data_IF_120635456838
#
_entry.id   IF_120635456838
#
_cell.length_a   1.000
_cell.length_b   1.000
_cell.length_c   1.000
_cell.angle_alpha   90.00
_cell.angle_beta   90.00
_cell.angle_gamma   90.00
#
_symmetry.space_group_name_H-M   'P 1'
#
loop_
_entity.id
_entity.type
_entity.pdbx_description
1 polymer ?
#
# COMPACT_ATOMS: atom_id res chain seq x y z
N UNK A 1 -2.88 52.20 32.95
CA UNK A 1 -1.77 51.44 32.06
C UNK A 1 -2.20 50.06 31.92
N UNK A 2 -3.13 50.31 30.69
CA UNK A 2 -3.97 48.96 30.64
C UNK A 2 -3.23 48.44 29.38
N UNK A 3 -2.81 47.43 29.60
CA UNK A 3 -2.15 46.27 28.73
C UNK A 3 -2.89 45.84 27.74
N UNK A 4 -2.73 46.07 26.36
CA UNK A 4 -3.55 45.97 25.27
C UNK A 4 -3.23 44.52 25.07
N UNK A 5 -3.45 43.32 25.34
CA UNK A 5 -2.89 41.78 24.75
C UNK A 5 -3.45 41.92 23.77
N UNK A 6 -2.72 42.11 22.29
CA UNK A 6 -3.17 41.89 20.84
C UNK A 6 -3.54 40.17 20.88
N UNK A 7 -4.89 39.78 20.46
CA UNK A 7 -5.19 38.91 20.28
C UNK A 7 -4.56 38.52 18.78
N UNK A 8 -3.88 37.39 18.70
CA UNK A 8 -2.95 37.10 17.15
C UNK A 8 -4.39 36.12 17.21
N UNK A 9 -5.06 36.64 15.85
CA UNK A 9 -6.14 35.54 15.37
C UNK A 9 -5.39 34.52 15.18
N UNK A 10 -5.61 33.44 15.65
CA UNK A 10 -5.02 32.15 15.25
C UNK A 10 -6.03 31.61 14.16
N UNK A 11 -5.47 31.78 13.26
CA UNK A 11 -5.92 30.78 11.98
C UNK A 11 -6.49 29.38 12.19
N UNK A 12 -7.35 28.99 12.23
CA UNK A 12 -7.12 27.79 12.67
C UNK A 12 -6.58 27.43 11.08
N UNK A 13 -6.14 25.91 11.49
CA UNK A 13 -5.70 24.99 9.90
C UNK A 13 -7.02 24.03 9.87
N UNK A 14 -7.26 24.65 8.00
CA UNK A 14 -8.31 24.10 7.42
C UNK A 14 -8.48 23.36 6.38
N UNK A 15 -6.92 22.78 5.80
CA UNK A 15 -6.59 22.45 4.68
C UNK A 15 -6.06 21.11 4.74
N UNK A 16 -7.42 19.85 5.41
CA UNK A 16 -7.89 18.89 5.14
C UNK A 16 -9.00 18.51 5.34
N UNK A 17 -9.31 16.76 4.81
CA UNK A 17 -10.27 16.31 5.20
C UNK A 17 -10.38 14.90 5.84
N UNK A 18 -11.32 15.05 6.87
CA UNK A 18 -11.01 13.62 8.20
C UNK A 18 -12.38 13.64 8.63
N UNK A 19 -12.80 12.21 9.10
CA UNK A 19 -14.02 12.26 9.54
C UNK A 19 -14.77 13.08 10.54
N UNK A 20 -13.84 12.86 11.46
CA UNK A 20 -14.29 13.83 13.06
C UNK A 20 -12.44 13.88 14.09
N UNK A 21 -12.26 14.86 13.86
CA UNK A 21 -11.14 15.85 14.08
C UNK A 21 -11.13 15.54 15.53
N UNK A 22 -12.40 15.14 16.62
CA UNK A 22 -12.28 14.83 18.08
C UNK A 22 -11.27 13.72 17.87
N UNK A 23 -11.44 12.60 17.19
CA UNK A 23 -10.68 11.26 17.51
C UNK A 23 -8.97 11.44 17.38
N UNK A 24 -8.48 12.74 17.13
CA UNK A 24 -7.03 12.89 17.37
C UNK A 24 -6.00 12.56 18.55
N UNK A 25 -7.16 12.55 19.69
CA UNK A 25 -6.51 12.39 21.05
C UNK A 25 -6.18 10.91 21.22
N UNK A 26 -6.84 9.95 20.48
CA UNK A 26 -6.93 8.47 20.13
C UNK A 26 -5.76 8.46 19.48
N UNK A 27 -5.77 9.06 18.24
CA UNK A 27 -4.92 8.27 17.79
C UNK A 27 -3.39 8.73 17.76
N UNK A 28 -3.42 10.02 18.53
CA UNK A 28 -1.82 10.26 19.13
C UNK A 28 -1.64 9.14 19.93
N UNK A 29 -2.48 8.48 20.85
CA UNK A 29 -1.97 7.28 21.64
C UNK A 29 -1.50 5.97 21.07
N UNK A 30 -2.40 5.64 19.76
CA UNK A 30 -2.12 4.77 19.04
C UNK A 30 -0.55 5.11 18.44
N UNK A 31 -0.23 6.16 18.00
CA UNK A 31 1.28 6.56 17.25
C UNK A 31 1.96 6.28 18.13
N UNK A 32 1.82 6.87 19.27
CA UNK A 32 2.77 6.39 20.53
C UNK A 32 3.32 5.16 20.53
N UNK A 33 2.10 4.31 20.29
CA UNK A 33 2.38 2.61 20.50
C UNK A 33 3.67 2.07 19.51
N UNK A 34 2.58 2.60 18.25
CA UNK A 34 3.55 2.11 17.11
C UNK A 34 4.93 2.44 16.68
N UNK A 35 5.18 3.66 17.04
CA UNK A 35 6.42 4.02 17.64
C UNK A 35 7.44 3.24 18.46
N UNK A 36 6.88 2.62 19.34
CA UNK A 36 7.74 1.71 20.07
C UNK A 36 8.18 0.57 19.10
N UNK A 37 7.28 0.23 18.49
CA UNK A 37 6.51 -1.34 17.75
C UNK A 37 7.51 -0.99 15.97
N UNK A 38 8.58 0.81 15.70
CA UNK A 38 8.78 0.95 14.78
C UNK A 38 10.36 1.66 14.47
N UNK A 39 11.32 0.37 15.35
CA UNK A 39 12.65 0.92 15.70
C UNK A 39 13.54 1.19 14.29
N UNK A 40 13.42 0.71 12.69
CA UNK A 40 13.91 1.23 12.03
C UNK A 40 13.80 2.94 11.54
N UNK A 41 12.51 2.65 11.55
CA UNK A 41 11.83 4.27 10.81
C UNK A 41 12.06 5.39 12.09
N UNK A 42 12.06 4.66 13.02
CA UNK A 42 12.21 5.86 14.90
C UNK A 42 14.27 5.67 15.01
N UNK A 43 14.70 4.62 14.01
CA UNK A 43 16.15 4.74 13.70
C UNK A 43 16.31 6.09 12.88
N UNK A 44 16.27 5.96 11.78
CA UNK A 44 16.07 6.91 10.31
C UNK A 44 15.68 8.48 10.87
N UNK A 45 14.49 8.75 11.53
CA UNK A 45 14.12 9.98 11.99
C UNK A 45 15.09 10.66 13.11
N UNK A 46 15.42 10.17 13.82
CA UNK A 46 16.86 10.17 15.03
C UNK A 46 18.35 10.47 14.15
N UNK A 47 18.43 9.59 13.37
CA UNK A 47 19.81 9.94 12.53
C UNK A 47 19.98 11.16 11.64
N UNK A 48 18.48 11.22 10.99
CA UNK A 48 18.39 12.92 9.97
C UNK A 48 18.02 13.60 10.36
N UNK A 49 17.42 13.80 11.43
CA UNK A 49 16.35 14.96 11.71
C UNK A 49 17.20 15.90 12.09
N UNK A 50 18.90 15.72 12.52
CA UNK A 50 19.53 17.63 12.59
C UNK A 50 20.14 17.74 10.88
N UNK A 51 20.19 16.87 9.92
CA UNK A 51 20.62 17.85 9.00
C UNK A 51 19.85 17.55 7.92
N UNK A 52 18.05 17.16 7.94
CA UNK A 52 17.81 17.05 7.17
C UNK A 52 17.42 17.23 6.07
N UNK A 53 18.05 16.21 5.49
CA UNK A 53 18.07 15.97 4.26
C UNK A 53 16.87 16.24 3.08
N UNK A 54 15.70 16.52 3.54
CA UNK A 54 14.55 15.95 3.13
C UNK A 54 13.94 18.05 3.02
N UNK A 55 14.66 19.00 3.88
CA UNK A 55 14.42 20.24 3.80
C UNK A 55 14.50 20.75 1.42
N UNK A 56 13.15 21.26 1.56
CA UNK A 56 12.60 21.75 0.24
C UNK A 56 11.76 21.17 -0.16
N UNK A 57 11.77 19.69 -0.13
CA UNK A 57 11.09 18.53 -0.66
C UNK A 57 9.86 18.73 -0.18
N UNK A 58 8.61 18.64 -1.45
CA UNK A 58 7.24 18.97 -1.07
C UNK A 58 6.88 17.52 -1.41
N UNK A 59 6.73 16.77 -0.57
CA UNK A 59 5.84 15.47 -1.07
C UNK A 59 4.41 15.14 -0.83
N UNK A 60 4.14 14.84 -2.35
CA UNK A 60 2.63 14.39 -2.51
C UNK A 60 2.61 12.77 -2.19
N UNK A 61 1.98 12.05 -1.07
CA UNK A 61 1.84 10.94 -0.44
C UNK A 61 0.34 10.29 -0.66
N UNK A 62 0.47 9.28 -1.76
CA UNK A 62 -0.81 8.44 -1.93
C UNK A 62 -0.43 6.89 -1.04
N UNK A 63 -0.72 6.95 0.04
CA UNK A 63 -0.20 5.68 0.93
C UNK A 63 -1.62 5.67 1.52
N UNK A 64 -2.18 3.84 1.89
CA UNK A 64 -3.13 4.34 3.35
C UNK A 64 -3.08 4.41 4.33
N UNK A 65 -3.60 5.88 4.81
CA UNK A 65 -3.79 6.30 6.07
C UNK A 65 -3.69 5.86 7.20
N UNK A 66 -2.88 5.10 7.74
CA UNK A 66 -2.53 4.07 9.02
C UNK A 66 -1.88 4.72 10.00
N UNK A 67 -2.11 4.31 11.24
CA UNK A 67 -1.80 4.20 12.28
C UNK A 67 0.21 4.74 12.06
N UNK A 68 0.43 3.36 11.21
CA UNK A 68 2.13 3.41 11.04
C UNK A 68 2.58 4.33 9.95
N UNK A 69 1.51 5.14 8.83
CA UNK A 69 1.50 5.91 7.98
C UNK A 69 1.54 7.01 8.67
N UNK A 70 1.06 7.40 9.94
CA UNK A 70 1.42 9.15 10.50
C UNK A 70 2.45 8.39 10.80
N UNK A 71 3.18 7.61 11.79
CA UNK A 71 4.33 7.44 11.52
C UNK A 71 5.32 7.64 10.49
N UNK A 72 5.21 7.55 9.39
CA UNK A 72 6.06 7.71 8.14
C UNK A 72 5.93 9.30 8.29
N UNK A 73 4.68 9.88 7.73
CA UNK A 73 4.63 11.34 8.08
C UNK A 73 5.28 12.32 8.63
N UNK A 74 4.92 11.64 9.91
CA UNK A 74 6.09 12.57 11.19
C UNK A 74 7.09 12.97 10.32
N UNK A 75 7.50 11.25 9.94
CA UNK A 75 9.24 11.01 9.84
C UNK A 75 10.12 12.14 8.75
N UNK A 76 8.85 11.78 8.07
CA UNK A 76 9.61 12.84 6.06
C UNK A 76 9.24 14.34 7.15
N UNK A 77 8.48 14.79 7.75
CA UNK A 77 8.16 16.26 8.22
C UNK A 77 9.66 16.65 9.42
N UNK A 78 9.83 15.70 10.15
CA UNK A 78 11.19 15.92 10.81
C UNK A 78 12.23 16.06 9.94
N UNK A 79 12.27 15.12 8.83
CA UNK A 79 13.52 14.79 8.13
C UNK A 79 13.57 16.60 7.05
N UNK A 80 12.57 17.59 7.71
CA UNK A 80 12.89 19.09 6.74
C UNK A 80 11.62 18.94 5.44
N UNK A 81 11.39 17.69 5.16
CA UNK A 81 9.85 17.65 4.19
C UNK A 81 8.81 18.57 4.49
N UNK A 82 8.02 19.31 3.38
CA UNK A 82 6.68 19.18 3.16
C UNK A 82 5.80 18.22 2.79
N UNK A 83 4.57 17.99 3.62
CA UNK A 83 3.46 16.70 2.91
C UNK A 83 2.44 17.45 3.05
N UNK A 84 1.85 16.29 1.53
CA UNK A 84 0.32 16.56 1.99
C UNK A 84 -0.41 14.84 1.13
N UNK A 85 -1.30 14.38 1.99
CA UNK A 85 -1.50 12.92 2.04
C UNK A 85 -2.80 12.83 2.01
N UNK A 86 -3.25 11.77 1.15
CA UNK A 86 -4.37 10.94 0.87
C UNK A 86 -4.11 9.39 1.11
N UNK A 87 -5.18 8.46 1.02
CA UNK A 87 -5.36 7.15 1.13
C UNK A 87 -5.52 6.70 -0.15
N UNK A 88 -4.68 5.50 -0.57
CA UNK A 88 -4.64 4.74 -2.02
C UNK A 88 -5.82 3.90 -2.03
N UNK A 89 -6.65 3.97 -0.82
CA UNK A 89 -7.74 2.70 -1.08
C UNK A 89 -9.11 3.42 -0.18
N UNK A 90 -10.37 3.31 -0.37
CA UNK A 90 -11.76 3.80 0.16
C UNK A 90 -11.72 3.19 1.46
N UNK A 91 -11.29 2.37 2.03
CA UNK A 91 -11.63 1.45 2.95
C UNK A 91 -10.34 1.24 4.04
N UNK A 92 -9.10 1.63 3.73
CA UNK A 92 -7.78 1.52 4.42
C UNK A 92 -7.56 2.84 5.43
N UNK A 93 -8.10 4.22 5.57
CA UNK A 93 -7.76 4.86 6.39
C UNK A 93 -8.18 4.38 7.80
N UNK A 94 -8.14 4.62 8.09
CA UNK A 94 -7.99 5.21 9.74
C UNK A 94 -8.16 6.11 10.63
N UNK A 95 -9.59 6.75 10.49
CA UNK A 95 -9.92 7.76 11.48
C UNK A 95 -9.53 8.80 12.12
N UNK A 96 -8.61 7.93 13.25
CA UNK A 96 -8.30 8.62 14.06
C UNK A 96 -6.57 8.45 13.74
N UNK A 97 -6.07 8.10 13.07
CA UNK A 97 -4.97 8.38 12.45
C UNK A 97 -4.93 9.37 11.51
N UNK A 98 -6.21 9.80 10.52
CA UNK A 98 -5.51 11.30 9.88
C UNK A 98 -6.39 12.12 10.48
N UNK A 99 -7.24 12.33 11.88
CA UNK A 99 -7.35 12.88 12.64
C UNK A 99 -5.77 13.44 12.97
N UNK A 100 -5.20 12.39 14.28
CA UNK A 100 -4.10 13.27 14.56
C UNK A 100 -3.18 13.87 13.70
N UNK A 101 -2.91 13.56 12.18
CA UNK A 101 -1.99 14.23 11.46
C UNK A 101 -2.37 15.60 11.20
N UNK A 102 -3.68 15.50 11.05
CA UNK A 102 -4.56 17.52 10.59
C UNK A 102 -4.59 17.94 11.77
N UNK A 103 -5.07 17.18 13.07
CA UNK A 103 -4.49 18.26 14.26
C UNK A 103 -3.30 19.07 14.82
N UNK A 104 -2.21 18.29 14.21
CA UNK A 104 -0.62 18.46 14.18
C UNK A 104 -0.68 19.58 13.35
N UNK A 105 -1.81 20.47 12.26
CA UNK A 105 -1.44 20.82 11.07
C UNK A 105 -0.62 20.21 9.84
N UNK A 106 -0.60 18.97 9.47
CA UNK A 106 -0.47 18.18 8.17
C UNK A 106 -1.39 18.12 7.04
N UNK A 107 -1.75 18.89 5.83
CA UNK A 107 -2.63 18.23 5.15
C UNK A 107 -3.12 17.10 4.80
N UNK A 108 -4.10 16.53 5.17
CA UNK A 108 -4.91 15.14 5.14
C UNK A 108 -5.84 15.20 4.25
N UNK A 109 -6.54 14.02 3.84
CA UNK A 109 -7.54 13.66 3.01
C UNK A 109 -7.79 12.60 2.88
N UNK A 110 -8.30 11.68 3.89
CA UNK A 110 -8.85 10.72 4.41
C UNK A 110 -9.68 10.42 4.96
N UNK A 111 -10.81 9.32 4.45
CA UNK A 111 -11.72 9.08 5.40
C UNK A 111 -12.12 8.40 4.80
N UNK A 112 -12.56 6.94 6.16
CA UNK A 112 -13.02 5.69 5.86
C UNK A 112 -14.08 5.52 5.32
N UNK A 113 -13.88 4.12 4.01
CA UNK A 113 -15.39 4.59 3.47
C UNK A 113 -16.09 5.70 2.52
N UNK A 114 -15.14 6.51 2.35
CA UNK A 114 -15.04 7.67 1.23
C UNK A 114 -15.54 7.01 -0.37
N UNK A 115 -16.31 8.10 -0.79
CA UNK A 115 -16.92 7.61 -2.18
C UNK A 115 -15.53 7.55 -2.95
N UNK A 116 -15.87 6.87 -4.31
CA UNK A 116 -14.18 6.85 -5.33
C UNK A 116 -14.53 8.59 -6.37
N UNK A 117 -15.61 9.35 -5.57
CA UNK A 117 -15.61 10.43 -6.28
C UNK A 117 -14.60 11.46 -5.09
N UNK A 118 -14.88 10.94 -4.04
CA UNK A 118 -14.28 11.93 -3.11
C UNK A 118 -12.91 11.34 -3.01
N UNK A 119 -12.37 10.08 -2.95
CA UNK A 119 -10.80 8.81 -3.59
C UNK A 119 -10.32 9.80 -4.75
N UNK A 120 -10.82 10.29 -5.64
CA UNK A 120 -10.39 10.93 -7.16
C UNK A 120 -9.92 13.05 -6.64
N UNK A 121 -11.12 13.76 -5.75
CA UNK A 121 -10.59 14.68 -5.17
C UNK A 121 -9.80 14.93 -4.42
N UNK A 122 -9.47 13.89 -3.24
CA UNK A 122 -8.34 13.68 -2.95
C UNK A 122 -7.18 13.42 -3.31
N UNK A 123 -6.74 13.08 -4.33
CA UNK A 123 -6.20 12.80 -5.26
C UNK A 123 -5.61 14.02 -5.94
N UNK A 124 -6.26 14.74 -6.10
CA UNK A 124 -6.12 16.15 -6.86
C UNK A 124 -5.51 16.71 -5.58
N UNK A 125 -6.37 16.76 -4.54
CA UNK A 125 -5.93 17.86 -3.49
C UNK A 125 -4.66 17.81 -3.27
N UNK A 126 -4.26 16.69 -2.96
CA UNK A 126 -2.58 16.18 -2.71
C UNK A 126 -1.58 16.51 -3.24
N UNK A 127 -1.93 17.36 -4.81
CA UNK A 127 -1.51 18.05 -5.32
C UNK A 127 -1.65 19.80 -5.58
N UNK A 128 -2.15 20.19 -4.64
CA UNK A 128 -2.75 21.46 -4.52
C UNK A 128 -2.45 22.41 -3.42
N UNK A 129 -1.43 23.07 -3.08
CA UNK A 129 -0.61 24.05 -2.22
C UNK A 129 -1.17 25.26 -2.12
N UNK A 130 -1.23 25.32 -1.09
CA UNK A 130 -1.69 26.51 -0.51
C UNK A 130 -1.05 28.04 -0.64
N UNK A 131 -0.24 27.96 -0.79
CA UNK A 131 0.80 28.88 -1.41
C UNK A 131 1.44 29.19 -2.95
N UNK A 132 0.17 28.22 -3.58
CA UNK A 132 0.71 28.21 -5.17
C UNK A 132 2.10 27.56 -5.69
N UNK A 133 2.29 26.59 -4.38
CA UNK A 133 3.66 25.83 -5.08
C UNK A 133 3.40 24.93 -5.56
N UNK A 134 4.29 23.76 -6.08
CA UNK A 134 4.48 22.33 -6.47
C UNK A 134 4.47 21.27 -5.79
N UNK A 135 4.12 20.20 -6.11
CA UNK A 135 5.22 19.16 -5.28
C UNK A 135 5.90 19.09 -6.33
N UNK A 136 7.25 18.71 -5.40
CA UNK A 136 8.44 17.67 -6.32
C UNK A 136 8.81 16.61 -5.85
N UNK A 137 8.49 15.54 -5.23
CA UNK A 137 8.18 14.29 -4.77
C UNK A 137 6.66 13.54 -4.96
N UNK A 138 6.85 12.56 -5.19
CA UNK A 138 5.70 11.70 -4.73
C UNK A 138 5.88 10.36 -4.29
N UNK A 139 5.50 10.03 -3.11
CA UNK A 139 5.28 8.62 -2.79
C UNK A 139 3.75 8.29 -2.63
N UNK A 140 4.04 7.01 -3.26
CA UNK A 140 2.49 6.84 -4.29
C UNK A 140 2.29 5.15 -3.72
N UNK A 141 1.41 4.41 -3.39
CA UNK A 141 1.22 3.08 -3.29
C UNK A 141 0.24 2.30 -4.53
N UNK A 142 0.21 1.88 -5.41
CA UNK A 142 -0.13 1.28 -6.41
C UNK A 142 -0.49 2.25 -7.65
N UNK A 143 0.45 3.24 -7.71
CA UNK A 143 0.86 4.33 -8.70
C UNK A 143 -0.64 5.41 -9.17
N UNK A 144 -1.55 5.55 -8.27
CA UNK A 144 -2.57 6.02 -8.87
C UNK A 144 -1.96 7.64 -8.43
N UNK A 145 -1.57 8.76 -7.77
CA UNK A 145 -1.04 9.67 -8.15
C UNK A 145 -0.64 9.92 -9.05
N UNK A 146 0.55 8.80 -9.45
CA UNK A 146 1.32 9.03 -10.30
C UNK A 146 0.50 8.93 -12.32
N UNK A 147 -0.28 8.17 -11.99
CA UNK A 147 -0.96 7.53 -13.51
C UNK A 147 -2.10 9.00 -13.55
N UNK A 148 -2.43 9.65 -12.54
CA UNK A 148 -3.10 10.80 -12.25
C UNK A 148 -2.84 11.94 -13.07
N UNK A 149 -1.24 12.24 -13.27
CA UNK A 149 -0.56 13.33 -13.81
C UNK A 149 0.05 13.00 -15.27
N UNK A 150 0.38 11.55 -15.17
CA UNK A 150 0.39 10.98 -16.53
C UNK A 150 -0.67 10.89 -17.82
N UNK A 151 -1.54 10.41 -16.76
CA UNK A 151 -2.99 10.54 -17.28
C UNK A 151 -3.71 11.47 -18.14
N UNK A 152 -3.56 13.13 -16.82
CA UNK A 152 -4.12 13.67 -17.18
C UNK A 152 -3.61 15.06 -18.31
N UNK A 153 -1.92 14.84 -18.30
CA UNK A 153 -0.40 15.38 -18.54
C UNK A 153 -1.40 15.13 -20.30
N UNK A 154 -1.64 13.51 -20.94
CA UNK A 154 -1.99 13.12 -22.17
C UNK A 154 -3.25 13.61 -22.53
N UNK A 155 -3.72 13.52 -21.56
CA UNK A 155 -5.53 14.37 -21.77
C UNK A 155 -5.72 15.62 -22.07
N UNK A 156 -4.50 16.54 -21.74
CA UNK A 156 -4.34 17.71 -22.31
C UNK A 156 -3.64 18.00 -23.82
N UNK A 157 -3.33 16.99 -24.31
CA UNK A 157 -3.20 16.97 -25.90
C UNK A 157 -3.86 16.41 -26.58
N UNK A 158 -4.94 15.39 -26.07
CA UNK A 158 -5.65 14.20 -26.55
C UNK A 158 -6.63 13.24 -25.99
N UNK A 159 -7.82 14.59 -25.72
CA UNK A 159 -8.89 13.79 -25.20
C UNK A 159 -9.85 12.53 -25.06
N UNK A 160 -8.69 12.31 -26.27
CA UNK A 160 -9.78 11.05 -26.68
C UNK A 160 -9.27 9.58 -25.73
N UNK A 161 -8.29 9.66 -24.89
CA UNK A 161 -7.85 8.79 -24.06
C UNK A 161 -8.48 8.80 -23.01
N UNK A 162 -9.59 9.47 -22.81
CA UNK A 162 -10.37 9.47 -21.73
C UNK A 162 -11.54 9.34 -22.53
N UNK A 163 -11.98 8.17 -24.00
CA UNK A 163 -12.99 8.26 -24.47
C UNK A 163 -13.92 6.96 -24.04
N UNK A 164 -13.09 6.00 -23.48
CA UNK A 164 -13.80 4.56 -23.12
C UNK A 164 -13.27 4.12 -21.47
N UNK A 165 -13.75 4.33 -20.80
CA UNK A 165 -13.84 3.79 -19.13
C UNK A 165 -14.05 2.26 -19.43
N UNK A 166 -12.51 1.14 -18.68
CA UNK A 166 -12.96 -0.04 -18.58
C UNK A 166 -13.85 -0.29 -17.35
N UNK A 167 -14.15 0.47 -16.12
CA UNK A 167 -14.34 0.39 -14.53
C UNK A 167 -15.10 1.61 -14.71
N UNK A 168 -16.39 1.01 -13.76
CA UNK A 168 -16.80 2.63 -12.78
C UNK A 168 -15.80 3.54 -12.41
N UNK A 169 -14.44 3.18 -11.77
CA UNK A 169 -13.26 4.05 -10.97
C UNK A 169 -13.08 4.66 -12.17
N UNK A 170 -12.18 4.16 -13.47
CA UNK A 170 -12.15 4.79 -14.56
C UNK A 170 -13.44 5.74 -14.85
N UNK A 171 -14.36 5.55 -15.15
CA UNK A 171 -15.14 6.51 -15.10
C UNK A 171 -15.52 7.57 -14.52
N UNK A 172 -15.11 7.48 -13.56
CA UNK A 172 -15.31 8.95 -12.10
C UNK A 172 -13.86 9.39 -12.34
N UNK A 173 -12.81 9.09 -12.64
CA UNK A 173 -11.66 9.72 -12.54
C UNK A 173 -11.37 10.04 -14.05
N UNK A 174 -11.98 9.69 -15.33
CA UNK A 174 -12.08 10.03 -16.35
C UNK A 174 -13.09 11.61 -16.37
N UNK A 175 -14.14 11.16 -15.73
CA UNK A 175 -15.08 12.70 -15.59
C UNK A 175 -14.17 13.92 -14.59
N UNK A 176 -13.73 13.67 -13.39
CA UNK A 176 -12.78 14.31 -12.68
C UNK A 176 -11.68 15.07 -13.61
N UNK A 177 -10.80 14.15 -14.36
CA UNK A 177 -9.89 14.70 -15.16
C UNK A 177 -10.71 15.90 -16.02
N UNK A 178 -11.33 15.63 -16.80
CA UNK A 178 -12.37 16.71 -17.78
C UNK A 178 -12.78 17.53 -17.05
N UNK A 179 -13.27 17.60 -15.90
CA UNK A 179 -13.95 19.12 -15.00
C UNK A 179 -12.45 19.12 -14.81
N UNK A 180 -11.53 18.92 -14.49
CA UNK A 180 -10.23 19.54 -13.92
C UNK A 180 -9.69 20.78 -14.88
N UNK A 181 -9.68 20.22 -16.44
CA UNK A 181 -8.80 20.56 -17.31
C UNK A 181 -10.44 21.48 -18.34
N UNK A 182 -11.45 21.72 -17.67
CA UNK A 182 -12.17 22.61 -18.33
C UNK A 182 -11.72 24.32 -17.35
N UNK A 183 -11.57 23.77 -16.39
CA UNK A 183 -10.77 24.91 -15.24
C UNK A 183 -9.55 25.38 -15.46
N UNK A 184 -8.62 24.60 -15.72
CA UNK A 184 -7.54 24.77 -15.78
C UNK A 184 -6.69 23.83 -16.52
N UNK A 185 -6.79 24.37 -18.52
CA UNK A 185 -6.20 23.78 -19.38
C UNK A 185 -4.66 22.69 -19.18
N UNK A 186 -3.75 23.39 -18.08
CA UNK A 186 -2.53 22.69 -18.47
C UNK A 186 -2.20 22.20 -16.78
N UNK A 187 -3.66 22.27 -15.92
CA UNK A 187 -3.11 21.53 -14.31
C UNK A 187 -2.11 20.57 -14.33
N UNK A 188 -2.44 19.50 -15.21
CA UNK A 188 -1.21 18.54 -14.94
C UNK A 188 -0.24 18.52 -15.03
N UNK A 189 0.31 18.92 -16.48
CA UNK A 189 1.53 19.36 -16.90
C UNK A 189 2.44 20.24 -16.27
N UNK A 190 1.92 21.02 -16.16
CA UNK A 190 2.46 22.20 -14.70
C UNK A 190 3.03 21.43 -13.87
N UNK A 191 2.43 20.42 -13.03
CA UNK A 191 2.96 20.04 -11.98
C UNK A 191 3.45 18.58 -12.07
N UNK A 192 3.12 18.12 -13.46
CA UNK A 192 4.10 17.03 -13.99
C UNK A 192 5.89 17.53 -13.74
N UNK A 193 5.82 18.63 -14.60
CA UNK A 193 7.19 18.69 -15.07
C UNK A 193 8.13 19.38 -13.32
N UNK A 194 7.39 19.68 -12.65
CA UNK A 194 7.72 19.75 -11.01
C UNK A 194 8.35 18.47 -10.50
N UNK A 195 8.09 17.56 -10.66
CA UNK A 195 8.26 16.07 -10.11
C UNK A 195 9.40 15.84 -10.21
N UNK A 196 10.46 15.12 -9.70
CA UNK A 196 11.90 15.30 -9.13
C UNK A 196 11.80 13.50 -9.31
N UNK A 197 10.76 12.89 -8.87
CA UNK A 197 10.64 11.15 -9.03
C UNK A 197 9.66 10.68 -7.88
N UNK A 198 9.31 9.66 -8.40
CA UNK A 198 8.67 8.64 -7.31
C UNK A 198 9.21 7.35 -6.57
N UNK A 199 8.72 7.30 -5.39
CA UNK A 199 8.83 5.89 -4.77
C UNK A 199 7.38 5.12 -4.62
N UNK A 200 7.66 4.11 -5.19
CA UNK A 200 6.21 3.48 -5.43
C UNK A 200 6.48 1.66 -4.34
N UNK A 201 5.43 1.47 -3.92
CA UNK A 201 5.35 0.57 -2.18
C UNK A 201 4.96 -0.58 -2.85
N UNK A 202 4.20 -0.57 -3.89
CA UNK A 202 3.45 -1.86 -3.93
C UNK A 202 3.77 -2.67 -5.80
N UNK A 203 3.85 -4.02 -5.20
CA UNK A 203 3.73 -4.53 -6.23
C UNK A 203 3.06 -4.21 -8.01
N UNK A 204 1.93 -4.03 -7.99
CA UNK A 204 1.00 -3.45 -8.50
C UNK A 204 1.12 -2.01 -9.45
N UNK A 205 1.97 -0.98 -8.51
CA UNK A 205 2.33 0.33 -8.75
C UNK A 205 3.50 0.41 -9.66
N UNK A 206 4.58 -0.74 -9.44
CA UNK A 206 5.59 -0.87 -9.79
C UNK A 206 5.70 -1.35 -11.18
N UNK A 207 4.56 -2.70 -10.96
CA UNK A 207 3.84 -3.16 -12.41
C UNK A 207 3.78 -1.62 -13.49
N UNK A 208 2.93 -0.99 -13.12
CA UNK A 208 2.33 0.05 -13.72
C UNK A 208 3.44 0.91 -14.32
N UNK A 209 4.44 1.70 -13.59
CA UNK A 209 5.62 2.18 -13.70
C UNK A 209 6.89 0.93 -14.77
N UNK A 210 6.79 -0.05 -14.54
CA UNK A 210 7.67 -0.57 -15.33
C UNK A 210 6.92 -0.44 -17.67
N UNK A 211 5.59 -0.82 -16.97
CA UNK A 211 4.63 -0.63 -18.16
C UNK A 211 4.89 0.54 -18.95
N UNK A 212 4.45 1.80 -17.88
CA UNK A 212 4.89 3.68 -18.20
C UNK A 212 5.72 3.90 -19.04
N UNK A 213 7.58 3.10 -18.32
CA UNK A 213 8.65 3.29 -19.01
C UNK A 213 9.04 2.59 -20.32
N UNK A 214 8.34 1.02 -20.34
CA UNK A 214 8.25 0.42 -21.68
C UNK A 214 8.27 1.46 -23.25
N UNK A 215 6.76 2.26 -22.68
CA UNK A 215 6.24 3.03 -23.92
C UNK A 215 6.66 4.17 -23.72
N UNK A 216 8.05 4.43 -23.02
CA UNK A 216 8.17 5.62 -23.16
C UNK A 216 7.17 7.27 -22.38
N UNK A 217 6.17 6.61 -21.99
CA UNK A 217 5.24 7.83 -21.31
C UNK A 217 6.05 8.07 -19.74
N UNK A 218 6.34 7.67 -19.10
CA UNK A 218 7.28 7.42 -17.70
C UNK A 218 7.97 8.63 -18.17
N UNK A 219 8.05 10.30 -16.77
CA UNK A 219 8.23 10.86 -17.24
C UNK A 219 9.39 11.75 -16.22
N UNK A 220 9.64 10.57 -15.15
CA UNK A 220 10.63 11.17 -13.90
C UNK A 220 11.16 10.05 -12.99
N UNK A 221 12.31 9.73 -12.77
CA UNK A 221 12.20 8.59 -12.13
C UNK A 221 11.78 7.65 -11.33
N UNK A 222 11.89 6.45 -11.07
CA UNK A 222 11.16 6.14 -9.48
C UNK A 222 12.08 4.91 -8.98
N UNK A 223 11.63 5.24 -7.95
CA UNK A 223 12.36 3.51 -7.16
C UNK A 223 11.27 2.92 -6.10
N UNK A 224 11.35 1.43 -7.10
CA UNK A 224 10.58 0.64 -6.75
C UNK A 224 11.07 0.29 -5.17
N UNK A 225 10.26 0.66 -4.41
CA UNK A 225 10.88 -0.22 -2.75
C UNK A 225 9.85 -1.50 -2.62
N UNK A 226 9.15 -2.29 -3.43
CA UNK A 226 8.73 -3.26 -3.21
C UNK A 226 9.73 -4.05 -3.51
N UNK A 227 10.55 -4.28 -4.01
CA UNK A 227 11.50 -5.13 -4.70
C UNK A 227 13.06 -5.11 -3.62
N UNK A 228 12.91 -4.39 -2.87
CA UNK A 228 13.88 -4.44 -1.70
C UNK A 228 13.79 -5.25 -1.05
N UNK A 229 14.20 -6.62 -0.79
CA UNK A 229 14.49 -7.60 0.06
C UNK A 229 13.53 -7.56 1.65
N UNK A 230 14.63 -6.05 1.96
CA UNK A 230 13.46 -6.22 3.65
C UNK A 230 11.93 -5.08 3.60
N UNK A 231 11.90 -4.50 2.66
CA UNK A 231 10.13 -5.04 1.85
C UNK A 231 9.45 -6.31 1.49
N UNK A 232 10.00 -6.82 0.28
CA UNK A 232 9.22 -7.66 -0.20
C UNK A 232 9.50 -9.38 0.37
N UNK A 233 10.50 -9.36 1.26
CA UNK A 233 10.40 -10.73 1.85
C UNK A 233 9.73 -10.37 3.42
N UNK A 234 9.50 -9.09 3.41
CA UNK A 234 8.56 -9.08 5.41
C UNK A 234 7.68 -8.57 5.10
N UNK A 235 6.97 -7.73 4.26
CA UNK A 235 5.73 -6.80 4.00
C UNK A 235 5.18 -7.79 3.51
N UNK A 236 5.33 -7.48 2.71
CA UNK A 236 4.19 -8.89 1.69
C UNK A 236 4.54 -10.27 2.05
N UNK A 237 5.25 -11.11 2.93
CA UNK A 237 5.48 -12.21 3.55
C UNK A 237 4.70 -12.20 4.75
N UNK A 238 5.45 -11.84 5.99
CA UNK A 238 5.09 -11.44 7.18
C UNK A 238 3.82 -10.80 7.38
N UNK A 239 3.60 -9.34 6.58
CA UNK A 239 2.57 -8.55 7.15
C UNK A 239 1.31 -9.04 6.65
N UNK A 240 1.21 -9.92 5.16
CA UNK A 240 0.21 -11.07 5.15
C UNK A 240 -0.22 -11.99 5.88
N UNK A 241 1.22 -12.45 6.61
CA UNK A 241 1.09 -13.66 7.11
C UNK A 241 -0.12 -13.60 8.65
N UNK A 242 0.49 -12.50 9.10
CA UNK A 242 -0.80 -11.98 10.31
C UNK A 242 -2.22 -11.12 9.90
N UNK A 243 -1.77 -10.54 9.07
CA UNK A 243 -3.09 -9.38 8.53
C UNK A 243 -4.14 -9.88 8.13
N UNK A 244 -3.94 -10.73 6.98
CA UNK A 244 -5.17 -12.04 6.83
C UNK A 244 -5.83 -12.30 7.40
N UNK A 245 -5.73 -13.23 8.23
CA UNK A 245 -6.61 -13.63 9.48
C UNK A 245 -6.68 -13.10 10.29
N UNK A 246 -6.19 -11.63 10.78
CA UNK A 246 -6.59 -10.65 11.32
C UNK A 246 -8.26 -10.31 11.02
N UNK A 247 -8.00 -10.11 9.60
CA UNK A 247 -9.25 -9.43 8.42
C UNK A 247 -10.37 -10.46 8.29
N UNK A 248 -9.91 -11.21 8.04
CA UNK A 248 -11.12 -12.96 8.43
C UNK A 248 -11.84 -13.19 9.72
N UNK A 249 -11.14 -13.17 10.85
CA UNK A 249 -11.37 -13.21 12.08
C UNK A 249 -12.40 -11.84 12.35
N UNK A 250 -11.69 -10.84 12.34
CA UNK A 250 -12.69 -9.60 12.85
C UNK A 250 -14.09 -9.85 11.48
N UNK A 251 -13.72 -9.80 11.12
CA UNK A 251 -14.83 -9.60 9.66
C UNK A 251 -16.26 -10.94 9.98
N UNK A 252 -15.55 -12.01 10.48
CA UNK A 252 -16.31 -12.79 10.22
C UNK A 252 -16.54 -13.91 12.00
N UNK A 253 -15.80 -13.94 12.66
CA UNK A 253 -15.41 -14.39 13.93
C UNK A 253 -15.60 -16.01 14.36
N UNK A 254 -15.07 -16.49 12.55
CA UNK A 254 -15.60 -17.95 12.54
C UNK A 254 -14.11 -18.53 12.77
N UNK A 255 -14.67 -19.76 12.90
CA UNK A 255 -13.18 -20.73 13.48
C UNK A 255 -12.40 -21.35 12.37
N UNK A 256 -11.10 -20.77 11.92
CA UNK A 256 -10.40 -21.76 10.62
C UNK A 256 -10.13 -23.04 10.68
N UNK A 257 -9.74 -23.02 12.08
CA UNK A 257 -9.27 -24.72 11.61
C UNK A 257 -10.06 -25.58 11.55
N UNK A 258 -10.00 -26.96 10.90
CA UNK A 258 -10.72 -27.59 10.36
C UNK A 258 -11.10 -27.25 8.81
N UNK A 259 -11.20 -25.91 8.77
CA UNK A 259 -11.88 -25.43 7.69
C UNK A 259 -10.65 -25.90 5.91
N UNK A 260 -11.17 -26.00 4.98
CA UNK A 260 -10.49 -25.85 3.57
C UNK A 260 -10.23 -24.32 3.05
N UNK A 261 -9.03 -23.48 3.23
CA UNK A 261 -8.87 -22.84 2.17
C UNK A 261 -8.46 -22.85 1.34
N UNK A 262 -8.53 -22.09 0.37
CA UNK A 262 -7.71 -21.91 -1.22
C UNK A 262 -7.20 -20.30 -1.24
N UNK A 263 -5.58 -20.55 -1.24
CA UNK A 263 -5.15 -19.25 -1.19
C UNK A 263 -4.45 -19.45 -2.71
N UNK A 264 -4.68 -18.11 -3.92
CA UNK A 264 -4.66 -18.11 -5.32
C UNK A 264 -3.24 -17.37 -5.13
N UNK A 265 -2.34 -18.03 -5.73
CA UNK A 265 -1.29 -17.59 -5.88
C UNK A 265 -0.24 -18.04 -4.69
N UNK A 266 0.72 -17.98 -5.12
CA UNK A 266 1.90 -18.18 -4.10
C UNK A 266 3.23 -17.65 -4.55
N UNK A 267 3.26 -16.70 -4.57
CA UNK A 267 4.35 -15.38 -4.06
C UNK A 267 4.37 -15.09 -2.38
N UNK A 268 4.86 -13.87 -2.64
CA UNK A 268 5.57 -13.22 -1.03
C UNK A 268 4.35 -13.28 -0.03
N UNK A 269 3.11 -12.58 -1.13
CA UNK A 269 1.53 -12.48 -0.11
C UNK A 269 1.10 -13.74 0.01
N UNK A 270 1.11 -14.65 -0.82
CA UNK A 270 0.36 -16.07 -0.66
C UNK A 270 1.11 -17.04 -0.08
N UNK A 271 2.30 -17.03 -0.03
CA UNK A 271 3.10 -17.89 1.07
C UNK A 271 2.69 -17.36 2.08
N UNK A 272 2.81 -16.03 2.82
CA UNK A 272 2.71 -15.75 4.46
C UNK A 272 0.72 -15.65 4.36
N UNK A 273 0.40 -15.67 3.56
CA UNK A 273 -1.49 -16.14 3.61
C UNK A 273 -1.26 -17.56 4.00
N UNK A 274 -1.26 -18.48 3.30
CA UNK A 274 -1.10 -20.03 2.87
C UNK A 274 -0.64 -20.49 4.60
N UNK A 275 0.93 -20.15 5.21
CA UNK A 275 1.38 -20.43 6.51
C UNK A 275 0.79 -19.98 7.85
N UNK A 276 -0.09 -18.21 7.42
CA UNK A 276 -1.05 -18.59 8.58
C UNK A 276 -2.06 -19.39 9.04
N UNK A 277 -2.76 -19.37 7.62
CA UNK A 277 -4.42 -20.13 7.65
C UNK A 277 -3.85 -21.72 7.77
N UNK A 278 -2.51 -22.20 7.49
CA UNK A 278 -2.59 -23.31 7.91
C UNK A 278 -1.96 -23.31 9.70
N UNK A 279 -1.12 -22.73 9.88
CA UNK A 279 -0.64 -22.47 11.59
C UNK A 279 -2.30 -22.29 12.34
N UNK A 280 -3.36 -21.59 11.76
CA UNK A 280 -4.65 -21.94 12.38
C UNK A 280 -5.12 -23.55 12.50
N UNK A 281 -4.42 -24.38 11.62
CA UNK A 281 -4.85 -25.63 11.49
C UNK A 281 -6.11 -25.91 10.26
N UNK A 282 -6.07 -24.40 8.93
CA UNK A 282 -7.24 -25.33 8.16
C UNK A 282 -6.05 -26.30 7.42
N UNK A 283 -6.87 -26.88 6.42
CA UNK A 283 -6.45 -27.74 5.21
C UNK A 283 -6.21 -26.43 4.50
N UNK A 284 -5.26 -26.34 3.52
CA UNK A 284 -4.51 -25.28 2.98
C UNK A 284 -4.73 -25.68 1.91
N UNK A 285 -5.15 -24.90 0.35
CA UNK A 285 -4.82 -25.47 -0.76
C UNK A 285 -4.35 -25.04 -1.43
N UNK A 286 -3.57 -24.37 -2.45
CA UNK A 286 -2.82 -23.54 -3.16
C UNK A 286 -3.23 -23.67 -5.12
N UNK A 287 -3.29 -22.09 -5.37
CA UNK A 287 -3.78 -22.45 -7.03
C UNK A 287 -2.74 -21.12 -7.53
N UNK A 288 -1.89 -22.29 -8.73
CA UNK A 288 -1.00 -21.11 -9.19
C UNK A 288 -0.68 -21.66 -10.19
N UNK A 289 -0.01 -20.71 -11.32
CA UNK A 289 0.39 -20.75 -12.48
C UNK A 289 2.27 -20.76 -13.18
N UNK A 290 2.56 -20.17 -11.70
CA UNK A 290 4.14 -21.02 -12.01
C UNK A 290 4.54 -21.73 -11.63
N UNK A 291 5.70 -22.59 -12.37
CA UNK A 291 5.40 -24.07 -11.87
C UNK A 291 6.47 -24.05 -11.02
N UNK A 292 7.44 -22.93 -10.81
CA UNK A 292 8.23 -22.69 -9.91
C UNK A 292 7.90 -22.21 -8.21
N UNK A 293 6.88 -21.15 -8.56
CA UNK A 293 6.34 -21.53 -7.21
C UNK A 293 5.19 -22.68 -6.98
N UNK A 294 4.38 -23.14 -7.65
CA UNK A 294 3.55 -24.43 -7.56
C UNK A 294 4.75 -25.37 -7.46
N UNK A 295 5.87 -25.85 -7.34
CA UNK A 295 6.75 -26.97 -6.89
C UNK A 295 6.96 -26.24 -5.55
N UNK A 296 7.51 -25.02 -5.25
CA UNK A 296 7.73 -24.61 -3.80
C UNK A 296 6.45 -24.78 -2.65
N UNK A 297 5.02 -24.36 -3.23
CA UNK A 297 4.11 -24.88 -2.58
C UNK A 297 3.92 -26.57 -1.98
N UNK A 298 4.09 -27.82 -3.46
CA UNK A 298 4.41 -28.90 -3.08
C UNK A 298 5.08 -29.32 -2.34
N UNK A 299 6.40 -28.19 -2.06
CA UNK A 299 7.77 -28.73 -1.30
C UNK A 299 6.90 -28.86 0.09
N UNK A 300 6.51 -27.73 0.40
CA UNK A 300 5.76 -26.88 1.69
C UNK A 300 4.52 -27.84 1.90
N UNK A 301 4.20 -28.56 1.07
CA UNK A 301 3.43 -29.82 1.49
C UNK A 301 2.01 -29.52 1.04
N UNK A 302 1.64 -27.80 0.58
CA UNK A 302 0.15 -28.02 0.08
C UNK A 302 0.09 -28.27 -0.80
N UNK A 303 -1.00 -28.90 -0.97
CA UNK A 303 -1.57 -29.62 -2.16
C UNK A 303 -2.03 -27.87 -2.83
N UNK A 304 -1.18 -28.29 -4.45
CA UNK A 304 -1.85 -27.49 -5.08
C UNK A 304 -2.72 -28.12 -6.43
N UNK A 305 -3.92 -27.33 -6.73
CA UNK A 305 -4.88 -27.42 -7.44
C UNK A 305 -5.63 -26.13 -8.30
N UNK A 306 -6.27 -26.50 -9.27
CA UNK A 306 -7.00 -25.53 -9.96
C UNK A 306 -8.49 -25.11 -8.94
N UNK A 307 -8.57 -23.50 -9.42
CA UNK A 307 -10.24 -22.87 -8.86
C UNK A 307 -11.50 -24.00 -9.47
N UNK A 308 -11.02 -24.40 -10.39
CA UNK A 308 -12.90 -24.91 -10.87
C UNK A 308 -12.74 -26.86 -9.47
N UNK A 309 -11.19 -26.69 -9.59
CA UNK A 309 -11.06 -28.43 -8.57
C UNK A 309 -11.93 -27.80 -6.76
N UNK A 310 -11.28 -27.12 -6.87
CA UNK A 310 -11.63 -26.34 -4.96
C UNK A 310 -13.05 -25.60 -4.91
N UNK A 311 -13.43 -24.85 -6.38
CA UNK A 311 -14.89 -24.54 -6.20
C UNK A 311 -15.81 -24.92 -5.32
N UNK A 312 -15.99 -26.07 -5.22
CA UNK A 312 -17.24 -26.72 -4.87
C UNK A 312 -16.91 -27.54 -3.23
N UNK A 313 -15.91 -27.29 -2.91
CA UNK A 313 -15.11 -28.06 -1.98
C UNK A 313 -14.08 -27.19 -0.97
N UNK A 314 -14.07 -25.84 -0.91
CA UNK A 314 -13.17 -25.16 0.31
C UNK A 314 -14.19 -24.61 0.90
N UNK A 315 -14.12 -24.02 2.00
CA UNK A 315 -14.90 -23.47 2.82
C UNK A 315 -13.95 -21.28 2.62
N UNK A 316 -13.00 -21.43 2.29
CA UNK A 316 -12.67 -20.06 2.69
C UNK A 316 -11.64 -20.09 1.61
N UNK A 317 -11.58 -18.59 0.55
CA UNK A 317 -10.83 -18.21 -0.56
C UNK A 317 -10.57 -16.99 -0.45
N UNK A 318 -9.10 -16.97 -1.00
CA UNK A 318 -8.22 -16.01 -0.70
C UNK A 318 -7.67 -15.56 -2.17
N UNK A 319 -7.64 -14.56 -2.65
CA UNK A 319 -6.63 -13.72 -3.74
C UNK A 319 -5.47 -13.35 -3.66
N UNK A 320 -4.54 -13.62 -4.21
CA UNK A 320 -3.17 -13.01 -3.66
C UNK A 320 -2.02 -12.88 -5.09
N UNK A 321 -2.78 -12.85 -6.43
CA UNK A 321 -2.11 -12.92 -7.55
C UNK A 321 -1.68 -11.63 -8.40
N UNK A 322 -2.64 -10.49 -7.98
CA UNK A 322 -2.66 -9.39 -8.16
C UNK A 322 -3.15 -9.62 -9.90
N UNK A 323 -3.56 -9.99 -10.55
CA UNK A 323 -4.22 -10.70 -11.60
C UNK A 323 -5.70 -10.20 -11.52
N UNK A 324 -6.34 -10.73 -12.97
CA UNK A 324 -7.90 -10.46 -13.16
C UNK A 324 -8.90 -11.67 -13.20
N UNK A 325 -9.92 -11.56 -12.35
CA UNK A 325 -10.81 -12.31 -12.40
C UNK A 325 -10.54 -14.09 -12.45
N UNK A 326 -9.65 -14.27 -10.89
CA UNK A 326 -8.86 -15.52 -10.59
C UNK A 326 -10.23 -16.57 -9.98
N UNK A 327 -10.82 -15.47 -9.08
CA UNK A 327 -12.60 -15.97 -8.92
C UNK A 327 -13.65 -15.27 -9.54
N UNK A 328 -13.74 -16.20 -10.20
CA UNK A 328 -14.76 -15.66 -11.28
C UNK A 328 -16.47 -16.16 -11.08
N UNK A 329 -17.73 -15.72 -11.98
CA UNK A 329 -18.90 -16.05 -11.44
C UNK A 329 -19.60 -17.42 -11.25
N UNK A 330 -18.63 -18.26 -12.46
CA UNK A 330 -18.54 -20.09 -12.25
C UNK A 330 -18.29 -20.59 -11.25
N UNK A 331 -16.95 -19.92 -10.72
CA UNK A 331 -16.50 -20.55 -9.20
C UNK A 331 -17.74 -20.43 -7.78
N UNK A 332 -17.49 -18.80 -8.19
CA UNK A 332 -18.77 -18.55 -7.03
C UNK A 332 -20.18 -19.32 -6.79
N UNK A 333 -20.58 -19.09 -8.24
CA UNK A 333 -21.97 -20.17 -7.93
C UNK A 333 -21.84 -21.46 -7.79
N UNK A 334 -20.41 -22.18 -7.55
CA UNK A 334 -20.02 -23.75 -7.27
C UNK A 334 -19.85 -23.89 -5.65
N UNK A 335 -19.53 -22.78 -5.29
CA UNK A 335 -18.89 -22.53 -3.49
C UNK A 335 -20.36 -23.39 -3.01
N UNK A 336 -19.58 -23.81 -1.48
CA UNK A 336 -20.24 -23.86 -0.93
C UNK A 336 -21.75 -22.84 -0.01
N UNK A 337 -22.84 -22.92 0.68
CA UNK A 337 -23.50 -22.14 1.00
C UNK A 337 -22.17 -21.71 2.39
N UNK A 338 -22.48 -20.12 2.90
CA UNK A 338 -21.76 -19.95 3.70
C UNK A 338 -20.18 -19.72 3.05
N UNK A 339 -19.70 -19.97 1.69
CA UNK A 339 -18.56 -20.08 1.86
C UNK A 339 -17.90 -18.49 2.14
N UNK A 340 -16.85 -17.73 2.63
CA UNK A 340 -15.74 -16.91 2.25
C UNK A 340 -14.80 -16.78 1.35
N UNK A 341 -15.39 -15.45 0.63
CA UNK A 341 -14.35 -15.22 -0.59
C UNK A 341 -13.62 -13.61 -0.04
N UNK A 342 -12.48 -13.70 -0.62
CA UNK A 342 -12.16 -12.39 0.06
C UNK A 342 -10.71 -12.06 -0.74
N UNK A 343 -9.91 -11.04 -0.88
CA UNK A 343 -8.91 -10.46 -1.73
C UNK A 343 -7.90 -9.68 -0.36
N UNK A 344 -6.39 -10.23 -0.50
CA UNK A 344 -5.35 -9.41 0.37
C UNK A 344 -4.61 -9.06 -0.76
N UNK A 345 -4.36 -9.16 -2.67
CA UNK A 345 -4.32 -8.12 -3.59
C UNK A 345 -4.36 -7.00 -3.62
N UNK A 346 -3.45 -6.11 -3.94
CA UNK A 346 -3.71 -4.24 -4.00
C UNK A 346 -5.17 -4.01 -4.49
N UNK A 347 -5.66 -4.42 -5.37
CA UNK A 347 -6.96 -4.13 -6.44
C UNK A 347 -7.98 -5.03 -6.36
N UNK A 348 -9.52 -4.45 -6.67
CA UNK A 348 -10.68 -5.19 -6.08
C UNK A 348 -10.86 -6.36 -7.51
N UNK A 349 -9.83 -6.38 -8.81
CA UNK A 349 -10.25 -6.92 -9.64
C UNK A 349 -9.95 -8.29 -9.75
N UNK A 350 -9.45 -8.95 -8.46
CA UNK A 350 -9.00 -10.68 -8.98
C UNK A 350 -10.35 -11.28 -8.73
N UNK A 351 -11.56 -10.68 -7.84
CA UNK A 351 -12.58 -11.53 -7.66
C UNK A 351 -13.56 -10.75 -8.95
N UNK A 352 -14.52 -11.74 -9.55
CA UNK A 352 -15.01 -10.82 -10.66
C UNK A 352 -16.96 -10.06 -9.49
N UNK A 353 -16.64 -9.54 -8.83
CA UNK A 353 -17.78 -8.27 -8.06
C UNK A 353 -18.36 -8.06 -8.79
N UNK A 354 -18.20 -8.05 -10.24
CA UNK A 354 -19.71 -7.21 -11.13
C UNK A 354 -20.19 -7.80 -11.57
N UNK A 355 -19.97 -9.38 -12.14
CA UNK A 355 -20.58 -10.42 -12.18
C UNK A 355 -21.61 -10.86 -11.16
N UNK A 356 -21.84 -10.23 -10.04
CA UNK A 356 -22.90 -10.67 -9.01
C UNK A 356 -23.27 -9.60 -8.56
N UNK A 357 -23.38 -8.51 -9.28
CA UNK A 357 -23.98 -6.64 -8.57
C UNK A 357 -25.52 -7.01 -8.69
N UNK A 358 -26.01 -8.02 -10.15
CA UNK A 358 -27.14 -8.10 -10.09
C UNK A 358 -27.94 -9.01 -8.97
N UNK A 359 -27.35 -9.38 -8.63
CA UNK A 359 -27.62 -10.55 -7.05
C UNK A 359 -28.43 -9.15 -5.65
N UNK A 360 -28.94 -10.06 -5.03
CA UNK A 360 -29.23 -9.42 -3.75
C UNK A 360 -28.29 -9.68 -3.06
N UNK A 361 -27.84 -8.43 -2.42
CA UNK A 361 -26.54 -7.61 -1.43
C UNK A 361 -27.53 -7.84 0.02
N UNK A 362 -26.87 -8.38 0.89
CA UNK A 362 -27.47 -8.25 2.91
C UNK A 362 -26.12 -7.65 3.10
N UNK A 363 -26.04 -6.01 3.33
CA UNK A 363 -24.48 -5.70 4.11
C UNK A 363 -25.17 -6.35 6.03
N UNK A 364 -24.18 -6.81 6.80
CA UNK A 364 -24.18 -8.25 7.76
C UNK A 364 -23.41 -6.98 8.44
N UNK A 365 -22.39 -6.34 8.03
CA UNK A 365 -21.77 -4.96 8.83
C UNK A 365 -20.58 -4.60 7.86
N UNK A 366 -20.66 -3.49 8.28
CA UNK A 366 -19.59 -2.95 7.49
C UNK A 366 -18.58 -3.48 6.51
N UNK A 367 -18.28 -3.61 5.55
CA UNK A 367 -17.56 -4.54 4.63
C UNK A 367 -17.56 -5.97 4.73
N UNK A 368 -18.55 -6.53 5.30
CA UNK A 368 -19.24 -7.89 5.18
C UNK A 368 -20.31 -8.25 4.66
N UNK A 369 -20.85 -8.79 3.35
CA UNK A 369 -21.79 -8.62 2.72
C UNK A 369 -22.03 -10.26 2.17
N UNK A 370 -23.34 -10.94 2.49
CA UNK A 370 -24.23 -11.76 2.05
C UNK A 370 -24.59 -11.55 0.37
N UNK A 371 -23.76 -12.13 -0.44
CA UNK A 371 -23.78 -12.44 -1.59
C UNK A 371 -25.40 -13.40 -1.81
N UNK A 372 -26.25 -13.00 -1.74
CA UNK A 372 -27.07 -14.28 -2.21
C UNK A 372 -27.63 -14.63 -4.04
N UNK A 373 -27.35 -15.88 -3.94
CA UNK A 373 -27.70 -16.49 -5.38
C UNK A 373 -29.13 -16.97 -5.57
N UNK A 374 -29.80 -17.35 -6.80
CA UNK A 374 -30.59 -17.44 -7.04
C UNK A 374 -31.21 -18.90 -6.97
N UNK A 375 -30.54 -19.44 -6.39
CA UNK A 375 -30.85 -21.13 -5.82
C UNK A 375 -31.14 -20.74 -4.05
N UNK A 376 -30.93 -19.76 -3.85
CA UNK A 376 -31.00 -19.23 -2.13
C UNK A 376 -29.44 -19.56 -1.66
N UNK A 377 -28.42 -19.98 -1.94
CA UNK A 377 -26.87 -20.16 -1.33
C UNK A 377 -26.64 -18.91 -1.41
N UNK A 378 -26.00 -18.98 0.10
CA UNK A 378 -25.00 -17.65 0.11
C UNK A 378 -23.53 -17.51 0.50
N UNK A 379 -22.79 -16.53 -0.26
CA UNK A 379 -21.48 -16.71 0.13
C UNK A 379 -20.95 -15.67 0.83
N UNK A 380 -20.22 -15.02 1.92
CA UNK A 380 -19.71 -13.66 2.17
C UNK A 380 -18.53 -13.41 1.63
N UNK A 381 -18.92 -12.23 0.74
CA UNK A 381 -17.99 -11.26 0.35
C UNK A 381 -17.24 -10.25 1.67
N UNK A 382 -15.63 -10.10 1.63
CA UNK A 382 -15.43 -9.58 2.31
C UNK A 382 -14.54 -8.31 1.72
N UNK A 383 -14.84 -7.34 2.35
CA UNK A 383 -14.10 -5.77 2.04
C UNK A 383 -14.56 -5.20 0.49
N UNK A 384 -16.06 -5.89 -0.15
CA UNK A 384 -16.24 -5.87 -1.20
C UNK A 384 -15.32 -6.05 -2.62
N UNK A 385 -14.78 -7.41 -2.24
CA UNK A 385 -13.23 -7.68 -3.17
C UNK A 385 -12.06 -7.04 -3.34
N UNK A 386 -12.11 -5.84 -2.33
CA UNK A 386 -10.80 -5.13 -1.94
C UNK A 386 -10.35 -6.08 -0.60
N UNK A 387 -8.91 -4.71 -0.42
CA UNK A 387 -7.72 -5.24 0.25
C UNK A 387 -8.81 -5.66 2.32
N UNK A 388 -8.96 -7.05 2.06
CA UNK A 388 -9.48 -8.07 3.47
C UNK A 388 -9.05 -7.24 4.64
N UNK A 389 -7.67 -7.06 4.66
CA UNK A 389 -6.71 -6.65 6.13
C UNK A 389 -6.92 -5.61 6.49
N UNK A 390 -7.13 -4.57 5.50
CA UNK A 390 -7.47 -3.02 5.64
C UNK A 390 -9.04 -2.66 5.90
N UNK A 391 -9.93 -3.70 4.97
CA UNK A 391 -11.14 -2.97 4.88
C UNK A 391 -12.04 -3.78 6.27
N UNK A 392 -11.38 -5.00 6.44
CA UNK A 392 -12.26 -5.60 7.72
C UNK A 392 -11.08 -5.38 8.82
N UNK A 393 -9.82 -5.64 9.06
CA UNK A 393 -8.83 -4.89 10.54
C UNK A 393 -8.23 -3.73 9.99
N UNK A 394 -7.05 -3.97 10.51
CA UNK A 394 -6.02 -2.48 10.60
C UNK A 394 -4.52 -2.82 9.55
N UNK A 395 -4.57 -3.39 8.67
CA UNK A 395 -3.59 -3.73 8.10
C UNK A 395 -2.23 -4.62 8.42
N UNK A 396 -1.48 -4.33 8.21
CA UNK A 396 0.16 -4.44 8.53
C UNK A 396 0.29 -4.30 10.13
N UNK A 397 1.40 -5.04 10.68
CA UNK A 397 1.47 -4.40 12.13
C UNK A 397 2.59 -3.58 11.71
N UNK A 398 2.91 -3.18 12.78
CA UNK A 398 3.96 -2.12 12.97
C UNK A 398 5.58 -2.28 12.79
N UNK A 399 5.56 -3.51 13.59
CA UNK A 399 6.99 -3.63 13.58
C UNK A 399 7.35 -3.92 11.90
N UNK A 400 6.49 -4.32 10.70
CA UNK A 400 6.79 -5.05 9.78
C UNK A 400 6.99 -3.94 8.23
N UNK A 401 5.65 -2.73 8.72
CA UNK A 401 5.81 -1.27 8.71
C UNK A 401 6.86 -0.77 8.40
N UNK A 402 7.28 -0.91 9.10
CA UNK A 402 9.21 -0.50 9.87
C UNK A 402 10.04 -0.16 9.20
N UNK A 403 10.00 -1.84 8.43
CA UNK A 403 10.92 -1.95 7.48
C UNK A 403 10.74 -1.23 5.87
N UNK A 404 9.18 -1.27 5.98
CA UNK A 404 8.54 -0.62 4.53
C UNK A 404 9.18 0.80 4.50
N UNK A 405 8.84 1.58 5.68
CA UNK A 405 8.54 3.07 5.63
C UNK A 405 10.03 3.53 5.57
N UNK A 406 10.83 2.88 6.53
CA UNK A 406 12.40 2.90 6.50
C UNK A 406 13.07 2.79 5.06
N UNK A 407 12.64 1.73 4.03
CA UNK A 407 12.81 1.84 2.71
C UNK A 407 12.28 3.19 1.95
N UNK A 408 10.95 3.45 2.42
CA UNK A 408 10.75 4.80 1.57
C UNK A 408 10.91 5.91 1.63
N UNK A 409 11.27 6.26 3.34
CA UNK A 409 12.24 7.28 3.99
C UNK A 409 13.42 7.48 2.90
N UNK A 410 14.01 6.00 3.39
CA UNK A 410 15.80 6.01 2.59
C UNK A 410 15.70 6.27 1.20
N UNK A 411 14.30 5.97 0.23
CA UNK A 411 14.49 5.97 -1.40
C UNK A 411 14.31 7.39 -1.47
N UNK A 412 13.06 8.55 -1.28
CA UNK A 412 12.99 9.70 -0.76
C UNK A 412 14.42 10.61 -0.50
N UNK A 413 15.13 9.91 0.49
CA UNK A 413 16.22 11.09 0.54
C UNK A 413 17.23 10.47 -0.81
N UNK A 414 17.28 9.45 -0.98
CA UNK A 414 18.67 9.20 -2.20
C UNK A 414 17.54 10.14 -3.79
N UNK A 415 16.66 9.75 -3.58
CA UNK A 415 16.21 10.55 -5.46
C UNK A 415 15.78 11.96 -4.79
N UNK A 416 15.53 12.31 -3.58
CA UNK A 416 15.42 13.69 -3.43
C UNK A 416 16.96 14.54 -3.94
N UNK A 417 17.82 13.86 -3.14
CA UNK A 417 19.48 14.58 -2.51
C UNK A 417 20.42 14.23 -4.11
N UNK A 418 19.64 12.86 -5.09
CA UNK A 418 21.03 12.55 -6.03
C UNK A 418 19.19 12.81 -6.98
N UNK A 419 18.76 13.61 -7.51
CA UNK A 419 17.92 12.91 -8.53
C UNK A 419 18.71 13.37 -9.85
N UNK A 420 19.87 13.61 -10.24
CA UNK A 420 20.61 13.78 -11.13
C UNK A 420 21.18 12.53 -11.51
N UNK A 421 21.80 11.55 -10.48
CA UNK A 421 22.13 10.12 -10.80
C UNK A 421 21.10 9.06 -11.59
N UNK A 422 19.76 9.50 -11.38
CA UNK A 422 18.57 8.52 -11.94
C UNK A 422 18.10 9.57 -12.90
N UNK A 423 18.46 9.09 -13.90
CA UNK A 423 18.05 9.23 -15.67
C UNK A 423 16.62 8.40 -15.21
N UNK A 424 15.58 9.34 -15.96
CA UNK A 424 14.04 8.69 -16.13
C UNK A 424 13.91 7.04 -16.50
N UNK A 425 13.40 6.31 -15.61
CA UNK A 425 13.80 4.71 -15.45
C UNK A 425 13.09 4.07 -13.67
N UNK A 426 13.15 3.10 -13.93
CA UNK A 426 12.67 2.03 -12.54
C UNK A 426 13.68 1.68 -11.77
N UNK A 427 14.54 2.10 -11.00
CA UNK A 427 15.50 1.40 -10.45
C UNK A 427 14.93 0.72 -8.89
N UNK A 428 15.96 -0.29 -8.53
CA UNK A 428 15.91 -0.57 -6.79
C UNK A 428 16.75 0.16 -6.05
N UNK A 429 16.29 0.08 -4.38
CA UNK A 429 17.36 0.74 -3.81
C UNK A 429 18.90 -0.34 -4.22
N UNK A 430 19.96 0.57 -3.56
CA UNK A 430 21.42 -0.26 -3.67
C UNK A 430 21.34 -1.20 -2.14
N UNK A 431 22.10 -2.63 -2.60
CA UNK A 431 21.97 -3.79 -1.62
C UNK A 431 22.41 -3.04 0.12
N UNK A 432 23.41 -2.34 -0.10
CA UNK A 432 23.70 -1.43 1.03
C UNK A 432 22.44 -0.74 2.09
N UNK A 433 21.95 -0.02 1.03
CA UNK A 433 21.02 0.58 1.82
C UNK A 433 19.53 -0.55 2.19
N UNK A 434 19.73 -1.41 1.60
CA UNK A 434 18.72 -2.82 1.88
C UNK A 434 19.53 -3.03 3.16
N UNK A 435 20.49 -3.24 3.45
CA UNK A 435 21.13 -4.33 4.61
C UNK A 435 21.19 -3.37 5.48
N UNK A 436 21.11 -1.62 5.35
CA UNK A 436 21.06 -0.73 6.39
C UNK A 436 19.71 -0.56 6.66
N UNK A 437 18.47 -1.13 6.34
CA UNK A 437 17.66 -1.17 6.86
C UNK A 437 17.57 -2.12 8.06
N UNK A 438 18.10 -3.55 6.92
CA UNK A 438 17.64 -4.62 8.09
C UNK A 438 18.27 -4.58 9.53
N UNK A 439 19.91 -3.86 9.46
CA UNK A 439 20.53 -3.77 10.92
C UNK A 439 19.63 -2.71 11.47
N UNK A 440 18.99 -1.57 11.36
CA UNK A 440 18.45 -0.58 11.94
C UNK A 440 16.80 -1.97 12.82
N UNK A 441 16.74 -2.84 12.40
CA UNK A 441 15.42 -3.50 12.57
C UNK A 441 15.67 -4.59 13.79
N UNK A 442 17.34 -5.04 13.53
CA UNK A 442 17.36 -6.14 14.74
C UNK A 442 17.65 -5.62 15.98
N UNK A 443 17.79 -4.31 16.62
CA UNK A 443 18.66 -3.90 17.45
C UNK A 443 16.86 -4.28 18.51
N UNK A 444 16.05 -4.23 17.91
CA UNK A 444 14.70 -4.35 18.76
C UNK A 444 14.61 -5.90 19.00
N UNK A 445 15.14 -7.37 18.38
CA UNK A 445 14.85 -8.50 18.69
C UNK A 445 15.87 -9.17 19.34
N UNK A 446 16.72 -7.56 19.79
CA UNK A 446 17.67 -7.97 20.56
C UNK A 446 18.83 -9.41 19.61
N UNK A 447 18.60 -9.38 18.36
CA UNK A 447 20.03 -10.22 17.74
C UNK A 447 21.48 -9.62 17.42
N UNK A 448 22.09 -10.94 17.72
CA UNK A 448 23.78 -10.42 17.40
C UNK A 448 23.86 -11.52 16.14
N UNK A 449 24.78 -10.16 15.50
CA UNK A 449 25.33 -10.39 14.34
C UNK A 449 26.96 -11.14 14.56
N UNK A 450 26.82 -12.30 14.02
CA UNK A 450 28.39 -12.63 13.80
C UNK A 450 29.27 -11.98 12.99
N UNK A 451 30.29 -11.27 13.35
CA UNK A 451 31.39 -11.04 12.92
C UNK A 451 31.85 -11.63 11.99
N UNK A 452 32.30 -11.16 10.58
CA UNK A 452 33.37 -11.61 9.76
C UNK A 452 34.81 -11.48 10.54
N UNK A 453 35.89 -12.44 10.45
CA UNK A 453 37.46 -12.07 10.50
C UNK A 453 37.73 -11.78 9.13
N UNK A 454 38.61 -11.33 9.11
CA UNK A 454 39.43 -10.50 8.00
C UNK A 454 40.36 -11.57 6.66
N UNK A 455 40.20 -13.14 7.56
CA UNK A 455 40.21 -13.99 7.19
C UNK A 455 39.42 -14.79 6.10
N UNK A 456 38.16 -14.38 6.80
CA UNK A 456 36.62 -15.07 6.32
C UNK A 456 36.53 -13.94 5.22
N UNK A 457 36.47 -13.02 5.48
CA UNK A 457 35.75 -12.37 4.65
C UNK A 457 37.13 -12.12 2.89
N UNK A 458 37.77 -12.05 3.35
CA UNK A 458 38.80 -12.44 2.23
C UNK A 458 38.49 -13.92 1.10
N UNK A 459 38.28 -15.11 2.03
CA UNK A 459 38.03 -16.32 1.53
C UNK A 459 36.76 -16.52 1.15
N UNK A 460 35.39 -15.30 0.95
CA UNK A 460 34.19 -15.47 0.55
C UNK A 460 34.18 -14.61 -0.77
N UNK A 461 35.25 -13.46 -0.19
CA UNK A 461 36.12 -12.22 -1.16
C UNK A 461 34.49 -11.32 -1.44
N UNK A 462 34.40 -11.38 -0.10
CA UNK A 462 32.84 -9.93 0.50
C UNK A 462 33.50 -8.98 1.77
N UNK A 463 33.21 -7.29 1.70
CA UNK A 463 33.44 -6.62 2.31
C UNK A 463 32.95 -7.01 4.10
N UNK A 464 33.99 -7.09 4.99
CA UNK A 464 33.77 -7.58 6.25
C UNK A 464 32.40 -6.66 6.98
N UNK A 465 31.83 -5.47 6.99
CA UNK A 465 31.10 -4.86 7.27
C UNK A 465 29.32 -5.26 6.35
N UNK A 466 30.06 -6.13 4.61
CA UNK A 466 29.01 -6.24 3.94
C UNK A 466 29.31 -4.96 2.91
N UNK A 467 28.24 -4.83 1.94
CA UNK A 467 27.17 -5.59 1.58
C UNK A 467 27.62 -6.86 1.32
N UNK A 468 27.05 -8.44 1.87
CA UNK A 468 27.36 -9.47 1.63
C UNK A 468 27.05 -10.45 0.48
N UNK A 469 26.33 -9.74 -0.42
CA UNK A 469 25.46 -10.15 -1.30
C UNK A 469 25.45 -9.23 -2.47
N UNK A 470 25.36 -9.64 -3.60
CA UNK A 470 25.22 -8.86 -5.19
C UNK A 470 23.73 -8.36 -5.06
N UNK A 471 23.96 -7.36 -5.75
CA UNK A 471 22.67 -6.49 -6.06
C UNK A 471 21.60 -7.40 -6.46
N UNK A 472 22.00 -8.42 -7.26
CA UNK A 472 20.79 -9.33 -8.28
C UNK A 472 20.58 -10.25 -7.43
N UNK A 473 20.74 -10.68 -6.29
CA UNK A 473 20.69 -11.56 -5.55
C UNK A 473 19.36 -11.52 -4.44
N UNK A 474 18.56 -12.85 -4.78
CA UNK A 474 17.03 -12.88 -3.90
C UNK A 474 16.76 -13.26 -3.16
N UNK A 475 16.44 -13.41 -1.79
CA UNK A 475 16.27 -14.28 -0.68
C UNK A 475 15.43 -15.34 -0.89
#
# INVERSE_FOLDING_TARGET
MELHMNAVADTQFTDFVVADLSLADWGRKEIRIAETEMPGLMAIREEYAASQPLKGARITGSLHMTIQTAVLIETLTALGAQVRWASCNIFSTQDHAAAAIAADGIPVFAVKGESLKDYWDYTHRIFEWSDGGYSNMILDDGGDATLLLHLGARAEQDLSVLAKPGSEEETILFAAIKAKLATDPSWYSTRLAQIKGVTEETTTGVHRLYQMHARGELKFPAINVNDSVTKSKFDNLYGCRESLVDGIKRATDVMVAGKVAVVCGYGDVGKGSAQALRALSAQVWVTEIDPICALQAAMEGYRVVTMEYAADKADIFVTATGNYHVITHDHMAKMKDQAIVCNIGHFDNEIDVASIEQYQWEEIKPQVDHIIFPDGKRIILLAKGRLVNLGCATGHPSYVMSSSFANQTIAQIELFTRTADYPVGVYTLPKHLDEKVARLQLKKLAVQLTELTDAQAAYIGVPKQGPYKTDSYRY
#
